data_IF_097811900606
#
_entry.id   IF_097811900606
#
_cell.length_a   1.000
_cell.length_b   1.000
_cell.length_c   1.000
_cell.angle_alpha   90.00
_cell.angle_beta   90.00
_cell.angle_gamma   90.00
#
_symmetry.space_group_name_H-M   'P 1'
#
loop_
_entity.id
_entity.type
_entity.pdbx_description
1 polymer ?
#
# COMPACT_ATOMS: atom_id res chain seq x y z
N UNK A 1 15.12 7.84 -22.10
CA UNK A 1 14.86 7.25 -20.63
C UNK A 1 15.22 8.05 -19.59
N UNK A 2 16.91 8.12 -19.67
CA UNK A 2 17.55 8.64 -18.55
C UNK A 2 17.42 10.05 -18.26
N UNK A 3 17.35 11.10 -19.30
CA UNK A 3 16.86 12.45 -19.14
C UNK A 3 15.59 12.46 -18.97
N UNK A 4 14.38 11.78 -18.95
CA UNK A 4 13.25 12.08 -18.53
C UNK A 4 13.20 12.01 -16.72
N UNK A 5 14.07 10.59 -16.64
CA UNK A 5 14.06 10.48 -14.97
C UNK A 5 14.77 11.83 -13.89
N UNK A 6 16.01 11.99 -15.10
CA UNK A 6 16.48 13.05 -14.34
C UNK A 6 15.59 14.46 -14.29
N UNK A 7 15.35 14.52 -15.03
CA UNK A 7 14.36 16.03 -15.08
C UNK A 7 12.97 15.81 -13.97
N UNK A 8 12.59 14.34 -13.46
CA UNK A 8 11.47 14.32 -12.56
C UNK A 8 12.20 14.31 -11.43
N UNK A 9 13.43 14.01 -11.34
CA UNK A 9 14.40 14.30 -9.84
C UNK A 9 14.99 15.52 -9.65
N UNK A 10 15.19 16.42 -10.56
CA UNK A 10 15.36 18.00 -10.41
C UNK A 10 13.83 18.65 -10.32
N UNK A 11 13.00 17.89 -10.52
CA UNK A 11 11.25 18.72 -10.04
C UNK A 11 11.28 17.60 -8.89
N UNK A 12 11.84 16.89 -8.35
CA UNK A 12 11.68 16.10 -7.05
C UNK A 12 9.52 15.83 -7.34
N UNK A 13 10.30 14.83 -8.48
CA UNK A 13 8.30 14.02 -8.49
C UNK A 13 8.19 13.19 -6.80
N UNK A 14 7.11 13.48 -6.37
CA UNK A 14 6.70 12.81 -5.42
C UNK A 14 6.52 10.77 -5.39
N UNK A 15 6.15 10.87 -6.30
CA UNK A 15 5.79 9.21 -7.29
C UNK A 15 6.81 8.95 -8.00
N UNK A 16 8.12 8.88 -7.62
CA UNK A 16 9.01 8.28 -8.30
C UNK A 16 9.08 6.48 -7.93
N UNK A 17 8.52 5.70 -8.96
CA UNK A 17 9.52 4.73 -8.97
C UNK A 17 10.80 4.42 -8.93
N UNK A 18 11.60 3.71 -7.73
CA UNK A 18 12.78 3.00 -7.30
C UNK A 18 12.45 1.92 -7.49
N UNK A 19 13.61 0.95 -8.20
CA UNK A 19 13.93 -0.70 -8.67
C UNK A 19 15.48 -0.41 -8.05
N UNK A 20 15.18 -1.99 -7.11
CA UNK A 20 16.74 -2.25 -6.41
C UNK A 20 17.48 -3.21 -7.13
N UNK A 21 18.81 -2.20 -7.15
CA UNK A 21 19.68 -3.41 -7.52
C UNK A 21 20.09 -4.52 -6.38
N UNK A 22 20.11 -5.79 -7.17
CA UNK A 22 20.75 -6.86 -5.99
C UNK A 22 20.28 -7.40 -5.53
N UNK A 23 19.21 -7.54 -5.57
CA UNK A 23 18.06 -8.76 -4.72
C UNK A 23 17.79 -9.79 -5.72
N UNK A 24 18.49 -10.93 -5.75
CA UNK A 24 17.92 -12.24 -5.97
C UNK A 24 16.94 -12.45 -5.94
N UNK A 25 15.87 -11.92 -5.12
CA UNK A 25 14.52 -12.14 -5.27
C UNK A 25 13.44 -11.54 -6.35
N UNK A 26 12.83 -11.25 -7.27
CA UNK A 26 12.51 -10.09 -8.35
C UNK A 26 11.61 -9.18 -6.94
N UNK A 27 11.17 -8.74 -6.14
CA UNK A 27 10.67 -7.98 -5.52
C UNK A 27 11.27 -6.53 -5.59
N UNK A 28 10.50 -6.23 -6.80
CA UNK A 28 11.18 -4.59 -6.47
C UNK A 28 10.09 -4.17 -5.43
N UNK A 29 10.70 -3.36 -3.96
CA UNK A 29 10.12 -2.94 -2.99
C UNK A 29 10.35 -1.59 -3.59
N UNK A 30 9.20 -0.71 -3.34
CA UNK A 30 8.96 0.77 -2.99
C UNK A 30 8.95 0.52 -2.11
N UNK A 31 10.60 1.38 -1.79
CA UNK A 31 11.15 1.59 -0.25
C UNK A 31 11.32 2.91 -1.10
N UNK A 32 10.76 4.22 -0.18
CA UNK A 32 11.32 5.82 -0.27
C UNK A 32 12.97 5.58 -0.03
N UNK A 33 13.41 6.74 -0.97
CA UNK A 33 14.57 7.34 -0.55
C UNK A 33 16.06 6.94 0.73
N UNK A 34 15.52 5.51 1.47
CA UNK A 34 16.48 5.65 2.35
C UNK A 34 17.89 4.55 1.73
N UNK A 35 17.67 3.94 1.31
CA UNK A 35 18.87 2.97 0.64
C UNK A 35 20.08 3.31 -0.97
N UNK A 36 20.91 3.38 -0.61
CA UNK A 36 21.85 3.37 -1.51
C UNK A 36 21.91 3.40 -2.45
N UNK A 37 20.90 1.94 -2.53
CA UNK A 37 21.30 1.30 -4.12
C UNK A 37 19.87 0.95 -5.27
N UNK A 38 19.12 1.87 -4.61
CA UNK A 38 17.82 1.92 -5.24
C UNK A 38 18.19 2.73 -6.17
N UNK A 39 17.86 2.26 -7.53
CA UNK A 39 17.65 3.25 -9.05
C UNK A 39 16.40 3.71 -9.50
N UNK A 40 16.44 4.75 -9.36
CA UNK A 40 15.24 5.54 -10.12
C UNK A 40 14.41 4.73 -11.39
N UNK A 41 13.48 4.59 -11.54
CA UNK A 41 12.69 4.20 -12.54
C UNK A 41 12.73 2.58 -12.58
N UNK A 42 12.05 1.83 -13.76
CA UNK A 42 11.95 0.53 -13.75
C UNK A 42 13.03 -0.10 -14.71
N UNK A 43 14.15 -1.03 -13.80
CA UNK A 43 14.56 -1.37 -14.63
C UNK A 43 14.67 -2.54 -15.43
N UNK A 44 14.32 -2.88 -16.92
CA UNK A 44 13.55 -3.84 -18.03
C UNK A 44 15.43 -5.01 -18.15
N UNK A 45 15.16 -6.05 -18.14
CA UNK A 45 16.26 -7.07 -18.22
C UNK A 45 15.65 -8.36 -18.92
N UNK A 46 16.49 -9.19 -19.09
CA UNK A 46 16.11 -10.53 -19.76
C UNK A 46 15.01 -11.40 -19.11
N UNK A 47 14.99 -11.56 -17.98
CA UNK A 47 14.48 -11.71 -16.52
C UNK A 47 12.97 -11.42 -16.52
N UNK A 48 13.05 -9.93 -16.15
CA UNK A 48 11.74 -9.18 -15.86
C UNK A 48 10.90 -8.73 -16.85
N UNK A 49 11.63 -8.42 -18.15
CA UNK A 49 11.04 -8.51 -19.85
C UNK A 49 8.91 -9.76 -19.33
N UNK A 50 10.03 -10.94 -19.38
CA UNK A 50 8.15 -11.52 -19.30
C UNK A 50 7.77 -11.65 -18.16
N UNK A 51 7.93 -11.21 -17.29
CA UNK A 51 7.45 -11.08 -16.29
C UNK A 51 6.22 -9.72 -16.25
N UNK A 52 6.57 -8.79 -16.82
CA UNK A 52 5.80 -7.18 -17.04
C UNK A 52 4.58 -7.71 -18.05
N UNK A 53 5.38 -8.65 -19.14
CA UNK A 53 4.52 -9.36 -20.22
C UNK A 53 3.37 -9.90 -19.52
N UNK A 54 4.02 -10.77 -18.94
CA UNK A 54 2.95 -11.60 -18.27
C UNK A 54 2.14 -10.97 -17.40
N UNK A 55 2.01 -9.57 -16.69
CA UNK A 55 1.68 -9.41 -15.61
C UNK A 55 0.76 -8.42 -16.89
N UNK A 56 0.68 -7.61 -18.13
CA UNK A 56 0.03 -7.03 -18.75
C UNK A 56 -1.13 -8.23 -19.32
N UNK A 57 -1.03 -9.30 -19.72
CA UNK A 57 -1.51 -10.17 -20.46
C UNK A 57 -2.90 -10.66 -19.13
N UNK A 58 -2.18 -10.49 -18.04
CA UNK A 58 -3.41 -11.16 -16.69
C UNK A 58 -4.19 -9.97 -16.78
N UNK A 59 -3.84 -8.86 -16.79
CA UNK A 59 -4.72 -7.39 -16.15
C UNK A 59 -5.56 -7.22 -18.37
N UNK A 60 -5.69 -7.78 -19.31
CA UNK A 60 -6.04 -7.41 -19.99
C UNK A 60 -6.97 -8.42 -20.32
N UNK A 61 -6.90 -9.85 -19.63
CA UNK A 61 -7.32 -11.19 -19.42
C UNK A 61 -8.78 -10.68 -18.71
N UNK A 62 -8.23 -10.24 -17.68
CA UNK A 62 -9.37 -10.13 -16.37
C UNK A 62 -9.82 -9.01 -16.61
N UNK A 63 -9.98 -8.11 -17.77
CA UNK A 63 -10.88 -6.84 -18.47
C UNK A 63 -10.42 -5.43 -17.48
N UNK A 64 -9.48 -5.46 -16.57
CA UNK A 64 -8.66 -4.82 -15.60
C UNK A 64 -8.63 -2.92 -16.21
N UNK A 65 -8.09 -3.34 -17.47
CA UNK A 65 -7.80 -2.21 -18.05
C UNK A 65 -8.54 -2.09 -19.63
N UNK A 66 -8.99 -1.11 -19.55
CA UNK A 66 -9.37 -0.50 -20.95
C UNK A 66 -8.87 0.14 -21.91
N UNK A 67 -8.69 -0.10 -23.00
CA UNK A 67 -7.40 0.29 -24.00
C UNK A 67 -8.15 0.89 -25.32
N UNK A 68 -7.69 2.35 -25.49
CA UNK A 68 -9.06 3.11 -26.33
C UNK A 68 -7.77 3.51 -27.78
N UNK A 69 -6.20 2.79 -27.27
CA UNK A 69 -5.41 3.10 -28.53
C UNK A 69 -5.18 2.61 -29.74
N UNK A 70 -5.49 2.96 -30.67
CA UNK A 70 -5.24 2.12 -32.29
C UNK A 70 -3.70 1.45 -32.02
N UNK A 71 -3.18 2.76 -31.90
CA UNK A 71 -1.93 2.56 -32.02
C UNK A 71 -0.43 1.42 -31.57
N UNK A 72 -0.93 1.34 -30.10
CA UNK A 72 -1.28 0.44 -29.03
C UNK A 72 -1.50 -1.10 -29.75
N UNK A 73 -2.90 -1.07 -30.00
CA UNK A 73 -3.68 -2.56 -30.63
C UNK A 73 -2.91 -2.89 -31.74
N UNK A 74 -2.40 -2.27 -32.66
CA UNK A 74 -1.08 -2.63 -33.73
C UNK A 74 -0.13 -2.89 -33.31
N UNK A 75 0.94 -2.78 -32.19
CA UNK A 75 1.86 -3.38 -31.52
C UNK A 75 1.40 -3.98 -30.53
N UNK A 76 0.08 -4.29 -30.17
CA UNK A 76 0.23 -6.08 -29.32
C UNK A 76 -0.10 -6.92 -30.56
N UNK A 77 -0.71 -6.74 -31.74
CA UNK A 77 -0.77 -7.40 -32.99
C UNK A 77 0.55 -7.91 -33.52
N UNK A 78 1.41 -6.99 -33.30
CA UNK A 78 2.71 -7.75 -33.82
C UNK A 78 3.81 -8.03 -32.63
N UNK A 79 3.27 -8.52 -31.67
CA UNK A 79 4.16 -8.74 -30.55
C UNK A 79 4.12 -10.17 -30.82
N UNK A 80 5.39 -10.56 -30.56
CA UNK A 80 5.42 -12.40 -30.25
C UNK A 80 6.26 -12.84 -29.31
N UNK A 81 6.09 -14.34 -29.33
CA UNK A 81 7.66 -15.02 -28.47
C UNK A 81 8.09 -15.61 -29.57
N UNK A 82 9.52 -15.49 -29.60
CA UNK A 82 10.62 -15.34 -29.88
C UNK A 82 11.61 -16.04 -29.66
N UNK A 83 12.29 -17.36 -29.03
CA UNK A 83 13.23 -18.28 -28.30
C UNK A 83 13.35 -17.84 -27.20
N UNK A 84 11.55 -17.96 -26.84
CA UNK A 84 11.75 -17.82 -25.29
C UNK A 84 11.33 -16.24 -24.81
N UNK A 85 11.53 -15.45 -25.60
CA UNK A 85 11.62 -13.83 -25.58
C UNK A 85 10.27 -13.08 -26.17
N UNK A 86 9.93 -12.31 -25.11
CA UNK A 86 8.80 -11.23 -25.90
C UNK A 86 9.59 -10.20 -26.48
N UNK A 87 9.21 -10.26 -27.98
CA UNK A 87 9.15 -8.60 -28.51
C UNK A 87 8.40 -8.91 -29.58
N UNK A 88 8.66 -7.61 -30.03
CA UNK A 88 7.91 -7.07 -31.23
C UNK A 88 8.54 -7.94 -32.51
N UNK A 89 8.18 -8.20 -33.46
CA UNK A 89 8.39 -8.48 -34.73
C UNK A 89 9.33 -7.26 -35.51
N UNK A 90 10.37 -8.28 -36.22
CA UNK A 90 11.23 -7.41 -37.18
C UNK A 90 10.74 -5.70 -37.91
N UNK A 91 11.00 -4.93 -37.36
CA UNK A 91 10.71 -3.31 -38.28
C UNK A 91 9.17 -3.33 -37.43
N UNK A 92 9.03 -3.68 -36.17
CA UNK A 92 7.80 -3.09 -35.60
C UNK A 92 8.63 -2.75 -34.37
N UNK A 93 7.92 -1.57 -33.37
CA UNK A 93 8.23 -1.17 -32.25
C UNK A 93 7.17 -1.69 -30.92
N UNK A 94 7.74 -2.14 -29.71
CA UNK A 94 6.76 -2.19 -28.72
C UNK A 94 6.98 -1.37 -27.49
N UNK A 95 7.07 -0.24 -27.93
CA UNK A 95 7.32 1.01 -26.72
C UNK A 95 6.19 1.13 -26.07
N UNK A 96 4.71 1.34 -26.44
CA UNK A 96 3.57 1.82 -25.83
C UNK A 96 3.72 0.00 -25.19
N UNK A 97 3.44 -0.95 -25.52
CA UNK A 97 2.93 -1.95 -25.13
C UNK A 97 3.83 -2.58 -23.49
N UNK A 98 5.17 -2.59 -24.25
CA UNK A 98 6.13 -2.47 -22.63
C UNK A 98 5.92 -0.80 -21.51
N UNK A 99 5.77 0.06 -22.00
CA UNK A 99 5.17 1.13 -21.52
C UNK A 99 4.41 1.01 -20.62
N UNK A 100 3.13 0.28 -21.28
CA UNK A 100 1.73 -0.02 -20.34
C UNK A 100 2.04 -1.31 -19.36
N UNK A 101 3.13 -2.63 -19.90
CA UNK A 101 3.44 -3.63 -18.98
C UNK A 101 3.95 -3.26 -17.84
N UNK A 102 4.80 -2.06 -17.87
CA UNK A 102 5.27 -1.87 -16.40
C UNK A 102 4.58 -1.04 -16.20
N UNK A 103 3.63 -0.24 -16.00
CA UNK A 103 2.74 0.60 -15.41
C UNK A 103 1.91 -0.34 -14.85
N UNK A 104 1.40 -0.94 -15.64
CA UNK A 104 0.38 -2.62 -14.61
C UNK A 104 1.43 -3.14 -13.35
N UNK A 105 2.84 -3.26 -13.73
CA UNK A 105 3.61 -4.33 -12.26
C UNK A 105 3.49 -2.96 -11.72
N UNK A 106 3.88 -1.85 -11.60
CA UNK A 106 4.04 -0.77 -10.41
C UNK A 106 2.79 -0.64 -9.92
N UNK A 107 1.77 -0.60 -10.92
CA UNK A 107 0.72 -0.15 -9.85
C UNK A 107 0.07 -1.54 -9.01
N UNK A 108 0.34 -2.86 -9.37
CA UNK A 108 0.02 -4.13 -8.44
C UNK A 108 1.09 -4.07 -6.94
N UNK A 109 2.36 -3.86 -7.25
CA UNK A 109 3.45 -3.80 -6.77
C UNK A 109 2.91 -2.82 -5.96
N UNK A 110 2.80 -1.55 -5.83
CA UNK A 110 2.42 -0.26 -5.23
C UNK A 110 1.07 -0.37 -4.01
N UNK A 111 0.19 -1.02 -4.98
CA UNK A 111 -1.00 -1.65 -4.33
C UNK A 111 -1.03 -2.67 -3.25
N UNK A 112 -0.03 -3.29 -3.42
CA UNK A 112 0.48 -4.84 -2.54
C UNK A 112 1.10 -4.25 -1.39
N UNK A 113 2.30 -3.13 -1.33
CA UNK A 113 2.41 -2.08 -0.51
C UNK A 113 1.88 -1.29 0.17
N UNK A 114 1.08 -1.05 -0.21
CA UNK A 114 0.03 0.41 0.41
C UNK A 114 -0.74 -0.88 1.36
N UNK A 115 -1.13 -2.32 0.89
CA UNK A 115 -2.06 -2.66 1.51
C UNK A 115 -1.29 -3.65 2.86
N UNK A 116 -0.30 -3.97 2.78
CA UNK A 116 0.73 -4.18 3.75
C UNK A 116 0.43 -3.09 5.31
N UNK A 117 1.40 -1.85 4.19
CA UNK A 117 1.45 -0.79 5.21
C UNK A 117 0.05 -0.09 5.80
N UNK A 118 -1.33 -0.53 5.14
CA UNK A 118 -2.22 0.09 5.87
C UNK A 118 -2.75 -1.68 7.29
N UNK A 119 -2.79 -2.92 6.94
CA UNK A 119 -2.93 -3.95 7.63
C UNK A 119 -1.84 -3.42 8.73
N UNK A 120 -0.92 -3.25 8.65
CA UNK A 120 0.25 -3.22 9.41
C UNK A 120 0.08 -1.92 10.23
N UNK A 121 -0.26 -0.65 9.89
CA UNK A 121 -1.04 0.72 10.40
C UNK A 121 -2.41 0.16 11.66
N UNK A 122 -3.10 -0.92 11.49
CA UNK A 122 -4.34 -1.03 11.65
C UNK A 122 -3.92 -2.20 12.63
N UNK A 123 -3.15 -2.98 12.83
CA UNK A 123 -2.63 -4.09 13.48
C UNK A 123 -1.81 -3.12 14.99
N UNK A 124 -1.55 -2.22 14.65
CA UNK A 124 -0.50 -1.08 15.50
C UNK A 124 -1.54 -0.25 16.27
N UNK A 125 -3.01 -0.23 15.55
CA UNK A 125 -3.60 1.17 16.11
C UNK A 125 -4.08 -0.49 17.14
N UNK A 126 -4.69 -1.44 16.65
CA UNK A 126 -5.60 -2.12 17.65
C UNK A 126 -4.63 -2.76 18.61
N UNK A 127 -3.45 -2.81 18.22
CA UNK A 127 -2.70 -3.06 19.79
C UNK A 127 -2.69 -2.17 20.86
N UNK A 128 -2.80 -1.18 20.61
CA UNK A 128 -2.67 0.30 21.49
C UNK A 128 -3.95 0.21 22.14
N UNK A 129 -5.28 -0.07 21.33
CA UNK A 129 -6.69 -0.26 21.61
C UNK A 129 -6.72 -1.46 22.71
N UNK A 130 -6.38 -2.27 22.91
CA UNK A 130 -6.55 -3.86 23.39
C UNK A 130 -5.30 -3.47 24.53
N UNK A 131 -4.63 -2.31 24.84
CA UNK A 131 -3.92 -2.09 25.88
C UNK A 131 -5.46 -1.86 26.71
N UNK A 132 -6.55 -2.86 27.20
CA UNK A 132 -7.21 -2.78 28.51
C UNK A 132 -6.17 -2.19 29.95
N UNK A 133 -5.88 -1.09 29.75
CA UNK A 133 -5.08 -0.89 31.00
C UNK A 133 -6.18 -1.01 31.94
N UNK A 134 -6.17 -2.41 32.47
CA UNK A 134 -6.73 -2.45 33.99
C UNK A 134 -5.39 -2.66 34.72
N UNK A 135 -4.77 -1.25 34.70
CA UNK A 135 -4.33 -0.69 35.42
C UNK A 135 -4.52 -1.07 37.03
N UNK A 136 -4.64 -2.32 37.68
CA UNK A 136 -4.44 -2.52 38.65
C UNK A 136 -3.81 -1.61 39.83
N UNK A 137 -3.84 -0.15 39.99
CA UNK A 137 -3.65 0.95 40.83
C UNK A 137 -4.43 -0.12 42.38
N UNK A 138 -3.63 -1.06 42.79
CA UNK A 138 -3.28 -1.32 44.22
C UNK A 138 -2.07 -1.67 44.25
N UNK A 139 -2.17 0.29 44.81
CA UNK A 139 -0.85 0.79 45.74
C UNK A 139 -0.34 -0.69 46.49
N UNK A 140 0.81 -1.13 46.90
CA UNK A 140 1.17 -2.10 47.52
C UNK A 140 0.80 -1.26 49.25
N UNK A 141 -0.42 -2.20 50.08
CA UNK A 141 0.10 -1.64 51.32
C UNK A 141 -1.85 -1.10 51.29
N UNK A 142 -2.53 -0.81 50.46
CA UNK A 142 -3.72 -0.34 50.52
C UNK A 142 -5.25 -1.51 49.75
N UNK A 143 -5.33 -2.29 50.77
CA UNK A 143 -6.15 -3.31 50.54
C UNK A 143 -7.90 -3.35 50.43
N UNK A 144 -8.21 -2.87 49.05
CA UNK A 144 -9.51 -2.57 49.08
C UNK A 144 -10.07 -1.30 48.45
N UNK A 145 -9.03 -0.66 47.59
CA UNK A 145 -9.96 0.39 46.63
C UNK A 145 -9.62 0.42 45.63
N UNK A 146 -11.09 0.13 45.08
CA UNK A 146 -11.14 -0.12 43.81
C UNK A 146 -11.64 0.82 43.23
N UNK A 147 -11.15 2.06 42.14
CA UNK A 147 -11.06 3.09 41.28
C UNK A 147 -12.83 2.91 40.54
N UNK A 148 -12.95 1.45 40.22
CA UNK A 148 -14.36 1.21 39.52
C UNK A 148 -15.47 1.17 40.44
N UNK A 149 -15.27 0.34 41.42
CA UNK A 149 -16.57 0.62 42.83
C UNK A 149 -16.83 2.14 43.15
N UNK A 150 -15.74 2.60 43.15
CA UNK A 150 -16.21 3.99 44.17
C UNK A 150 -16.16 5.16 42.43
N UNK A 151 -16.43 4.88 41.67
CA UNK A 151 -17.12 5.50 40.66
C UNK A 151 -18.35 5.19 40.42
N UNK A 152 -18.50 3.87 40.52
CA UNK A 152 -19.82 3.38 40.33
C UNK A 152 -20.91 3.73 41.29
N UNK A 153 -20.38 3.86 42.83
CA UNK A 153 -20.94 4.54 43.97
C UNK A 153 -21.05 5.98 43.79
N UNK A 154 -20.16 6.98 43.39
CA UNK A 154 -20.25 7.78 42.88
C UNK A 154 -21.45 8.06 41.79
N UNK A 155 -21.38 7.40 40.99
CA UNK A 155 -22.31 7.65 40.17
C UNK A 155 -23.68 7.01 40.62
N UNK A 156 -24.17 6.31 41.59
CA UNK A 156 -25.33 6.08 41.56
C UNK A 156 -25.89 6.65 42.79
N UNK A 157 -24.97 7.60 43.66
CA UNK A 157 -25.47 8.23 44.61
C UNK A 157 -26.25 9.40 43.57
N UNK A 158 -25.26 9.92 42.28
CA UNK A 158 -25.44 11.13 41.92
C UNK A 158 -27.15 10.99 40.93
N UNK A 159 -27.05 9.76 40.62
CA UNK A 159 -28.44 9.49 40.16
C UNK A 159 -29.69 8.90 41.31
N UNK A 160 -29.31 9.19 42.51
CA UNK A 160 -30.31 8.75 43.50
C UNK A 160 -30.79 10.24 44.31
N UNK A 161 -29.56 11.67 43.88
CA UNK A 161 -29.96 12.40 43.91
C UNK A 161 -30.56 13.85 42.90
N UNK A 162 -30.76 13.27 41.82
CA UNK A 162 -31.12 13.18 40.58
C UNK A 162 -32.54 13.15 40.44
N UNK A 163 -32.85 11.48 40.90
CA UNK A 163 -33.87 11.25 40.95
C UNK A 163 -35.19 11.87 42.19
N UNK A 164 -34.13 12.19 43.30
CA UNK A 164 -35.22 13.26 44.35
C UNK A 164 -35.25 14.45 43.69
N UNK A 165 -34.44 14.89 43.24
CA UNK A 165 -35.02 16.23 42.52
C UNK A 165 -35.34 16.65 41.48
N UNK A 166 -35.88 15.32 40.33
CA UNK A 166 -36.46 15.54 39.43
C UNK A 166 -38.05 15.95 39.53
N UNK A 167 -38.63 16.02 40.45
CA UNK A 167 -40.02 16.44 40.81
C UNK A 167 -39.88 18.20 40.45
N UNK A 168 -38.94 18.44 40.83
CA UNK A 168 -38.91 19.82 40.69
C UNK A 168 -38.87 20.18 39.44
N UNK A 169 -38.31 19.52 38.85
CA UNK A 169 -37.66 19.92 36.99
C UNK A 169 -38.69 19.81 36.00
N UNK A 170 -39.95 19.01 36.83
CA UNK A 170 -41.38 19.12 35.81
C UNK A 170 -42.53 20.09 36.13
N UNK A 171 -42.52 21.28 36.25
CA UNK A 171 -43.37 22.03 36.48
C UNK A 171 -43.58 22.53 35.22
#
# INVERSE_FOLDING_TARGET
GISVLEKLIDLQYPNLYYSIKGSHDFVDSYQGESNNSAVPGFTTSSKTRPLIVAKLEEFIRNKLIKIHSVRFSNELRTFIWLNGKPQAMRGYNDDLMMALAIACWVKDTALTVNKQDAEFKKACLNSIIKVDTKINTTIPGMQGYNRQEALDEKMFKAKEEHMKYSWLIKG
#
